data_IF_133638344576
#
_entry.id   IF_133638344576
#
_cell.length_a   1.000
_cell.length_b   1.000
_cell.length_c   1.000
_cell.angle_alpha   90.00
_cell.angle_beta   90.00
_cell.angle_gamma   90.00
#
_symmetry.space_group_name_H-M   'P 1'
#
loop_
_entity.id
_entity.type
_entity.pdbx_description
1 polymer ?
#
# COMPACT_ATOMS: atom_id res chain seq x y z
N UNK A 1 10.05 14.25 21.70
CA UNK A 1 9.90 13.27 23.03
C UNK A 1 8.89 11.55 22.01
N UNK A 2 9.96 10.89 21.47
CA UNK A 2 9.13 9.20 21.61
C UNK A 2 9.20 8.94 23.47
N UNK A 3 7.92 9.00 23.67
CA UNK A 3 8.01 7.76 24.87
C UNK A 3 8.08 6.98 24.60
N UNK A 4 8.98 5.82 24.80
CA UNK A 4 8.57 3.89 24.87
C UNK A 4 7.38 3.43 25.60
N UNK A 5 6.46 3.07 24.76
CA UNK A 5 5.46 2.50 24.52
C UNK A 5 4.07 3.41 24.65
N UNK A 6 3.80 4.27 23.89
CA UNK A 6 3.15 4.73 23.41
C UNK A 6 2.58 4.27 22.03
N UNK A 7 2.55 2.56 22.12
CA UNK A 7 1.88 2.19 20.74
C UNK A 7 0.63 2.93 20.17
N UNK A 8 0.75 3.92 19.05
CA UNK A 8 -0.42 4.52 18.68
C UNK A 8 -1.48 3.42 17.98
N UNK A 9 -2.83 4.08 18.43
CA UNK A 9 -3.68 3.04 18.06
C UNK A 9 -3.47 3.16 16.75
N UNK A 10 -4.36 1.98 16.27
CA UNK A 10 -4.42 1.87 14.38
C UNK A 10 -5.12 2.97 13.49
N UNK A 11 -5.79 3.11 14.43
CA UNK A 11 -7.13 4.67 13.96
C UNK A 11 -5.83 4.77 13.33
N UNK A 12 -5.13 6.05 14.18
CA UNK A 12 -3.98 6.71 14.17
C UNK A 12 -3.50 7.10 13.26
N UNK A 13 -2.49 5.67 13.37
CA UNK A 13 -1.34 5.16 12.59
C UNK A 13 -2.70 5.41 10.74
N UNK A 14 -3.45 4.80 10.72
CA UNK A 14 -4.28 4.66 9.57
C UNK A 14 -4.16 5.97 8.67
N UNK A 15 -5.02 7.14 9.92
CA UNK A 15 -5.15 8.46 9.24
C UNK A 15 -3.52 9.29 9.22
N UNK A 16 -2.67 8.54 9.78
CA UNK A 16 -1.25 9.40 9.27
C UNK A 16 -0.59 8.73 8.28
N UNK A 17 -0.93 7.21 7.76
CA UNK A 17 -0.83 7.14 6.21
C UNK A 17 -1.64 7.87 5.31
N UNK A 18 -2.51 7.87 5.60
CA UNK A 18 -3.54 8.96 4.37
C UNK A 18 -3.10 10.03 4.59
N UNK A 19 -2.70 11.24 5.38
CA UNK A 19 -2.36 12.32 5.81
C UNK A 19 -0.54 12.78 4.63
N UNK A 20 0.12 11.51 4.83
CA UNK A 20 1.27 11.53 4.57
C UNK A 20 1.15 11.36 2.91
N UNK A 21 0.25 10.67 2.35
CA UNK A 21 0.10 10.34 0.85
C UNK A 21 0.86 11.60 0.19
N UNK A 22 0.47 12.84 0.19
CA UNK A 22 0.79 13.84 -0.36
C UNK A 22 2.10 14.57 0.20
N UNK A 23 3.41 13.96 1.02
CA UNK A 23 5.05 14.42 1.65
C UNK A 23 5.69 13.51 0.82
N UNK A 24 5.71 12.84 -0.24
CA UNK A 24 6.92 12.28 -0.97
C UNK A 24 7.72 11.12 0.31
N UNK A 25 7.49 11.40 1.49
CA UNK A 25 8.10 10.49 2.50
C UNK A 25 7.80 8.21 2.04
N UNK A 26 8.14 7.56 1.53
CA UNK A 26 7.83 6.37 1.23
C UNK A 26 8.52 5.88 2.42
N UNK A 27 9.63 5.81 3.19
CA UNK A 27 10.25 5.25 4.23
C UNK A 27 9.25 5.71 5.16
N UNK A 28 8.96 6.63 5.53
CA UNK A 28 7.59 6.94 6.72
C UNK A 28 6.16 6.37 6.49
N UNK A 29 5.62 5.89 5.24
CA UNK A 29 4.18 5.24 5.15
C UNK A 29 4.63 3.35 5.20
N UNK A 30 5.93 2.99 4.85
CA UNK A 30 6.09 1.89 5.03
C UNK A 30 6.81 1.40 6.80
N UNK A 31 7.00 1.94 7.61
CA UNK A 31 7.41 2.49 8.91
C UNK A 31 5.71 2.07 9.63
N UNK A 32 5.05 3.01 9.11
CA UNK A 32 3.36 2.97 9.47
C UNK A 32 3.16 1.84 9.09
N UNK A 33 3.19 1.45 8.28
CA UNK A 33 2.33 0.13 8.05
C UNK A 33 2.77 -1.23 8.92
N UNK A 34 4.27 -0.98 9.12
CA UNK A 34 4.82 -2.19 10.16
C UNK A 34 3.96 -2.05 11.50
N UNK A 35 3.41 -0.70 11.82
CA UNK A 35 2.51 -0.46 13.24
C UNK A 35 1.18 -0.90 12.98
N UNK A 36 0.74 -1.68 12.44
CA UNK A 36 -0.47 -2.08 11.76
C UNK A 36 -0.78 -3.53 11.93
N UNK A 37 -0.77 -4.02 13.35
CA UNK A 37 -1.05 -5.13 13.52
C UNK A 37 -2.17 -6.21 13.35
N UNK A 38 -3.50 -5.63 12.77
CA UNK A 38 -4.85 -6.02 12.84
C UNK A 38 -4.63 -6.31 11.44
N UNK A 39 -5.21 -7.32 11.04
CA UNK A 39 -5.34 -7.51 9.46
C UNK A 39 -6.26 -6.61 8.67
N UNK A 40 -7.48 -5.98 8.98
CA UNK A 40 -8.09 -5.09 8.52
C UNK A 40 -7.58 -4.32 8.18
N UNK A 41 -7.42 -3.48 9.37
CA UNK A 41 -6.46 -1.78 9.34
C UNK A 41 -4.84 -2.37 8.45
N UNK A 42 -3.90 -2.97 8.65
CA UNK A 42 -2.89 -3.50 7.57
C UNK A 42 -3.20 -3.57 6.19
N UNK A 43 -4.34 -4.00 5.96
CA UNK A 43 -5.06 -4.24 4.57
C UNK A 43 -5.44 -2.43 4.29
N UNK A 44 -6.16 -1.79 4.88
CA UNK A 44 -6.36 -0.40 4.82
C UNK A 44 -5.47 0.20 4.33
N UNK A 45 -4.19 -0.07 5.25
CA UNK A 45 -3.04 0.99 5.23
C UNK A 45 -2.30 0.85 4.05
N UNK A 46 -2.25 -0.74 3.47
CA UNK A 46 -0.95 -1.21 2.25
C UNK A 46 -1.76 -0.90 1.07
N UNK A 47 -2.74 -1.07 1.27
CA UNK A 47 -3.37 -0.55 -0.41
C UNK A 47 -3.24 0.68 -0.55
N UNK A 48 -3.33 2.08 0.51
CA UNK A 48 -3.02 3.10 0.75
C UNK A 48 -1.48 3.73 0.07
N UNK A 49 -0.59 2.86 0.60
CA UNK A 49 0.66 2.51 0.06
C UNK A 49 0.99 2.04 -1.22
N UNK A 50 0.24 0.94 -1.31
CA UNK A 50 0.43 1.01 -2.88
C UNK A 50 -0.14 1.88 -3.94
N UNK A 51 -1.10 2.55 -4.01
CA UNK A 51 -1.09 3.52 -4.61
C UNK A 51 -0.86 4.72 -4.61
N UNK A 52 -0.12 5.43 -3.34
CA UNK A 52 1.08 5.79 -3.32
C UNK A 52 2.52 5.34 -4.15
N UNK A 53 3.04 4.04 -4.24
CA UNK A 53 3.99 3.71 -4.65
C UNK A 53 3.90 3.91 -6.35
N UNK A 54 2.57 3.47 -6.38
CA UNK A 54 2.58 3.79 -7.99
C UNK A 54 2.37 5.19 -8.55
N UNK A 55 2.02 6.20 -7.64
CA UNK A 55 1.50 7.33 -8.17
C UNK A 55 2.84 8.05 -8.40
N UNK A 56 4.16 8.34 -7.26
CA UNK A 56 5.24 8.50 -7.34
C UNK A 56 6.36 7.62 -8.13
N UNK A 57 6.09 6.34 -8.28
CA UNK A 57 6.97 5.10 -9.44
C UNK A 57 7.89 4.81 -9.02
N UNK A 58 7.57 4.65 -7.68
CA UNK A 58 8.42 3.59 -6.28
C UNK A 58 7.87 2.17 -6.67
N UNK A 59 7.75 1.47 -7.77
CA UNK A 59 7.67 0.26 -8.68
C UNK A 59 7.99 -0.75 -7.81
N UNK A 60 9.43 -0.57 -7.59
CA UNK A 60 9.66 -1.94 -6.75
C UNK A 60 8.94 -2.15 -5.33
N UNK A 61 8.30 -0.97 -4.63
CA UNK A 61 7.92 -1.00 -3.59
C UNK A 61 6.56 -1.63 -3.28
N UNK A 62 6.14 -1.36 -4.53
CA UNK A 62 4.49 -1.56 -5.13
C UNK A 62 4.80 -2.87 -4.95
N UNK A 63 5.38 -3.55 -6.03
CA UNK A 63 5.60 -5.01 -6.08
C UNK A 63 5.76 -5.91 -5.02
N UNK A 64 6.78 -5.30 -4.09
CA UNK A 64 7.06 -6.01 -2.98
C UNK A 64 5.62 -5.60 -2.09
N UNK A 65 4.69 -4.68 -1.93
CA UNK A 65 3.61 -4.78 -0.97
C UNK A 65 2.27 -5.96 -1.68
N UNK A 66 2.62 -5.72 -2.89
CA UNK A 66 1.05 -6.67 -3.15
C UNK A 66 1.80 -8.60 -3.70
N UNK A 67 3.10 -8.22 -3.30
CA UNK A 67 3.93 -9.76 -2.87
C UNK A 67 3.09 -10.33 -2.01
N UNK A 68 2.87 -9.20 -0.54
CA UNK A 68 2.68 -9.37 0.79
C UNK A 68 1.81 -9.77 0.89
N UNK A 69 0.63 -8.70 0.18
CA UNK A 69 -0.83 -8.56 0.12
C UNK A 69 -1.33 -10.32 -0.35
N UNK A 70 -0.95 -10.58 -1.64
CA UNK A 70 -1.13 -12.44 -2.09
C UNK A 70 -0.74 -13.40 -1.66
N UNK A 71 0.08 -13.08 -0.48
CA UNK A 71 0.87 -14.06 0.88
C UNK A 71 -0.16 -14.30 1.60
N UNK A 72 -0.99 -13.00 1.83
CA UNK A 72 -1.83 -13.10 3.08
C UNK A 72 -3.78 -13.69 2.64
N UNK A 73 -3.66 -12.59 1.79
CA UNK A 73 -5.11 -13.57 0.51
C UNK A 73 -5.10 -13.32 -0.64
N UNK A 74 -4.68 -14.14 -1.25
CA UNK A 74 -4.64 -14.21 -2.81
C UNK A 74 -5.80 -13.24 -3.24
N UNK A 75 -7.05 -13.04 -2.93
CA UNK A 75 -8.25 -12.48 -3.40
C UNK A 75 -8.36 -10.92 -3.59
N UNK A 76 -7.28 -10.68 -2.04
CA UNK A 76 -7.50 -9.21 -1.63
C UNK A 76 -6.24 -8.35 -2.58
N UNK A 77 -5.84 -9.00 -3.41
CA UNK A 77 -4.95 -8.54 -4.27
C UNK A 77 -5.60 -7.93 -5.98
N UNK A 78 -7.19 -8.37 -6.01
CA UNK A 78 -7.82 -8.14 -7.18
C UNK A 78 -8.42 -6.43 -6.49
N UNK A 79 -9.17 -6.66 -5.36
CA UNK A 79 -9.41 -5.69 -4.68
C UNK A 79 -8.38 -4.26 -5.21
N UNK A 80 -7.41 -4.20 -4.51
CA UNK A 80 -6.52 -3.54 -4.62
C UNK A 80 -6.23 -3.00 -5.97
N UNK A 81 -5.83 -3.94 -7.10
CA UNK A 81 -6.12 -3.69 -8.76
C UNK A 81 -6.67 -3.25 -9.18
N UNK A 82 -7.83 -3.57 -8.88
CA UNK A 82 -9.42 -2.46 -9.21
C UNK A 82 -9.64 -1.51 -8.82
N UNK A 83 -9.11 -1.11 -7.67
CA UNK A 83 -8.86 0.33 -7.39
C UNK A 83 -7.76 1.20 -7.87
N UNK A 84 -6.91 0.38 -8.18
CA UNK A 84 -6.02 1.19 -8.86
C UNK A 84 -6.22 1.33 -10.39
N UNK A 85 -7.38 0.62 -11.16
CA UNK A 85 -8.16 0.82 -12.60
C UNK A 85 -9.08 1.97 -12.36
N UNK A 86 -9.71 2.16 -11.47
CA UNK A 86 -10.63 3.00 -11.33
C UNK A 86 -9.50 4.56 -11.09
N UNK A 87 -8.88 4.40 -10.25
CA UNK A 87 -8.53 5.91 -9.75
C UNK A 87 -6.66 6.74 -10.68
N UNK A 88 -6.64 5.98 -11.73
CA UNK A 88 -5.38 6.20 -12.47
C UNK A 88 -5.58 6.48 -13.76
N UNK A 89 -4.99 7.83 -14.46
CA UNK A 89 -5.40 7.67 -15.90
C UNK A 89 -4.31 6.58 -16.94
N UNK A 90 -4.46 6.77 -18.25
CA UNK A 90 -4.49 5.44 -19.35
C UNK A 90 -2.90 4.84 -18.99
N UNK A 91 -1.86 5.80 -18.87
CA UNK A 91 -0.27 5.55 -18.32
C UNK A 91 -0.25 4.45 -17.01
N UNK A 92 -0.76 5.27 -16.04
CA UNK A 92 -0.97 3.97 -15.18
C UNK A 92 -1.54 2.53 -14.76
N UNK A 93 -2.47 3.16 -15.74
CA UNK A 93 -3.43 1.66 -16.32
C UNK A 93 -2.33 0.68 -17.11
N UNK A 94 -1.72 1.09 -18.05
CA UNK A 94 -0.33 0.03 -18.32
C UNK A 94 0.31 -0.36 -17.70
N UNK A 95 0.59 0.16 -16.79
CA UNK A 95 1.75 -0.11 -15.72
C UNK A 95 0.91 -1.11 -14.50
N UNK A 96 -0.46 -1.42 -14.28
CA UNK A 96 -1.02 -1.91 -13.60
C UNK A 96 -1.34 -3.34 -14.35
N UNK A 97 -1.34 -3.03 -15.79
CA UNK A 97 -1.70 -4.10 -16.51
C UNK A 97 -0.56 -4.90 -16.52
N UNK A 98 0.71 -4.34 -16.34
CA UNK A 98 2.12 -4.96 -16.49
C UNK A 98 2.64 -5.69 -15.33
N UNK A 99 2.16 -5.57 -13.80
CA UNK A 99 2.16 -5.11 -12.42
C UNK A 99 0.96 -7.19 -12.72
N UNK A 100 -0.31 -6.85 -12.91
CA UNK A 100 -0.97 -7.90 -13.04
C UNK A 100 -0.60 -9.01 -13.70
N UNK A 101 0.06 -8.85 -14.97
CA UNK A 101 1.14 -9.96 -15.62
C UNK A 101 1.75 -10.35 -15.04
N UNK A 102 2.72 -9.68 -14.15
CA UNK A 102 3.66 -9.96 -13.58
C UNK A 102 3.34 -10.50 -12.17
N UNK A 103 2.27 -10.33 -11.76
CA UNK A 103 1.69 -11.52 -10.53
C UNK A 103 1.49 -12.69 -11.40
N UNK A 104 0.82 -12.89 -12.01
CA UNK A 104 0.05 -13.92 -12.71
C UNK A 104 1.39 -14.99 -13.15
N UNK A 105 2.26 -14.43 -13.37
CA UNK A 105 3.69 -15.27 -14.10
C UNK A 105 4.12 -15.83 -12.53
N UNK A 106 4.08 -15.13 -11.39
CA UNK A 106 4.48 -16.28 -9.89
C UNK A 106 3.33 -17.25 -9.30
#
# INVERSE_FOLDING_TARGET
MKQEGCELDQKTVLSLIEHLQFEGKLNRLLQLLEELKDPDFWFDGCERVVIYCVRHKHLSSAINLLKQLMDRDKMSIYAVLDQMNEEFDMKVKDLVKNLRSAILRL
#
